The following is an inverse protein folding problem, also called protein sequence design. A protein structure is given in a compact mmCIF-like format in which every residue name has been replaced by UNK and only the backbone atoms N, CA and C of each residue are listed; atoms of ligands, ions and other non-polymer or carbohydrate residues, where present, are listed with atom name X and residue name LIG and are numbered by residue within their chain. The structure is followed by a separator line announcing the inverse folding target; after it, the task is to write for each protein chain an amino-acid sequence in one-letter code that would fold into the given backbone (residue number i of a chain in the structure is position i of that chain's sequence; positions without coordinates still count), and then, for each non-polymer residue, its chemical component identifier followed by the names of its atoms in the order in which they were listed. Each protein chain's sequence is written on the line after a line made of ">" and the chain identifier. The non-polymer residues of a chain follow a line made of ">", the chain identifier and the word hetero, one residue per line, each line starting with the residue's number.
data_IF_735749466574
#
_entry.id   IF_735749466574
#
_cell.length_a   1.000
_cell.length_b   1.000
_cell.length_c   1.000
_cell.angle_alpha   90.00
_cell.angle_beta   90.00
_cell.angle_gamma   90.00
#
_symmetry.space_group_name_H-M   'P 1'
#
loop_
_entity.id
_entity.type
_entity.pdbx_description
1 polymer ?
#
# COMPACT_ATOMS: atom_id res chain seq x y z
N UNK A 1 23.09 -35.35 8.47
CA UNK A 1 22.53 -34.89 9.67
C UNK A 1 22.25 -33.19 9.61
N UNK A 2 21.41 -32.98 9.36
CA UNK A 2 20.85 -31.43 8.64
C UNK A 2 20.22 -30.49 10.19
N UNK A 3 21.23 -30.20 10.63
CA UNK A 3 21.28 -29.16 11.63
C UNK A 3 19.84 -27.97 11.67
N UNK A 4 18.89 -27.65 12.24
CA UNK A 4 17.62 -27.42 11.91
C UNK A 4 17.75 -26.02 12.78
N UNK A 5 18.85 -25.21 12.63
CA UNK A 5 19.14 -23.83 13.45
C UNK A 5 17.89 -23.02 12.68
N UNK A 6 17.06 -22.57 13.63
CA UNK A 6 16.02 -21.58 13.68
C UNK A 6 16.09 -20.09 13.56
N UNK A 7 15.81 -19.50 12.39
CA UNK A 7 16.31 -18.18 12.48
C UNK A 7 15.40 -16.94 12.85
N UNK A 8 15.84 -16.93 14.22
CA UNK A 8 14.89 -15.82 14.83
C UNK A 8 14.60 -14.84 14.34
N UNK A 9 13.99 -14.03 14.25
CA UNK A 9 13.49 -12.68 14.04
C UNK A 9 13.85 -11.43 14.93
N UNK A 10 14.37 -10.86 15.04
CA UNK A 10 15.08 -9.45 15.48
C UNK A 10 14.21 -7.96 15.27
N UNK A 11 12.95 -8.00 14.58
CA UNK A 11 12.32 -7.01 14.42
C UNK A 11 10.74 -6.89 15.74
N UNK A 12 11.61 -6.27 16.73
CA UNK A 12 10.35 -5.54 17.44
C UNK A 12 9.06 -5.66 17.70
N UNK A 13 9.18 -5.90 19.08
CA UNK A 13 7.31 -5.57 19.67
C UNK A 13 6.59 -6.58 19.64
N UNK A 14 5.98 -6.94 18.53
CA UNK A 14 4.93 -8.00 18.20
C UNK A 14 4.79 -9.67 17.92
N UNK A 15 5.78 -9.93 17.48
CA UNK A 15 6.27 -11.61 17.78
C UNK A 15 6.36 -12.13 19.38
N UNK A 16 5.40 -12.81 19.68
CA UNK A 16 5.57 -13.65 20.94
C UNK A 16 6.30 -14.95 20.67
N UNK A 17 7.81 -14.35 20.52
CA UNK A 17 9.06 -15.37 20.51
C UNK A 17 9.02 -16.26 21.75
N UNK A 18 9.09 -17.32 21.73
CA UNK A 18 9.17 -18.38 23.58
C UNK A 18 11.03 -18.30 23.86
N UNK A 19 11.74 -17.51 22.58
CA UNK A 19 12.90 -17.47 23.31
C UNK A 19 13.11 -15.99 23.93
N UNK A 20 12.32 -14.86 23.89
CA UNK A 20 12.60 -13.69 24.75
C UNK A 20 11.55 -14.20 25.77
N UNK A 21 10.38 -14.64 25.81
CA UNK A 21 9.34 -15.15 26.55
C UNK A 21 9.73 -16.56 27.30
N UNK A 22 10.29 -16.91 28.50
CA UNK A 22 10.36 -17.75 28.99
C UNK A 22 9.55 -18.22 29.56
N UNK A 23 8.28 -18.62 29.57
CA UNK A 23 7.12 -19.01 30.36
C UNK A 23 8.01 -19.07 31.90
N UNK A 24 7.24 -18.63 32.85
CA UNK A 24 7.70 -17.91 33.81
C UNK A 24 8.39 -19.83 35.09
N UNK A 25 8.18 -20.69 34.69
CA UNK A 25 8.28 -21.45 35.84
C UNK A 25 8.63 -23.19 34.65
N UNK A 26 9.06 -24.04 35.36
CA UNK A 26 9.51 -25.46 34.47
C UNK A 26 8.46 -26.40 34.47
N UNK A 27 7.24 -26.54 33.06
CA UNK A 27 6.70 -27.53 33.33
C UNK A 27 7.57 -28.81 33.48
N UNK A 28 7.18 -29.31 34.98
CA UNK A 28 7.12 -31.55 34.87
C UNK A 28 6.43 -31.29 35.96
N UNK A 29 5.53 -31.78 35.67
CA UNK A 29 4.63 -32.89 36.43
C UNK A 29 4.33 -33.53 35.53
N UNK A 30 4.67 -35.44 35.83
CA UNK A 30 4.23 -36.50 35.52
C UNK A 30 2.24 -36.75 34.90
N UNK A 31 2.55 -36.67 33.61
CA UNK A 31 0.82 -37.36 33.13
C UNK A 31 -0.62 -36.42 33.57
N UNK A 32 -0.30 -34.96 33.49
CA UNK A 32 -1.62 -34.35 32.72
C UNK A 32 -1.76 -32.48 32.09
N UNK A 33 -1.90 -32.78 31.17
CA UNK A 33 -2.00 -32.04 30.24
C UNK A 33 -3.74 -31.07 30.22
N UNK A 34 -3.65 -29.99 31.01
CA UNK A 34 -4.87 -29.17 31.05
C UNK A 34 -4.68 -28.05 31.83
N UNK A 35 -5.43 -27.11 31.44
CA UNK A 35 -5.59 -26.17 32.65
C UNK A 35 -7.26 -26.50 33.00
N UNK A 36 -7.32 -26.28 34.56
CA UNK A 36 -8.54 -26.42 34.91
C UNK A 36 -9.46 -25.07 35.27
N UNK A 37 -10.55 -25.34 34.96
CA UNK A 37 -11.27 -24.06 35.30
C UNK A 37 -12.07 -23.74 36.75
N UNK A 38 -11.45 -24.72 37.88
CA UNK A 38 -11.15 -24.82 39.22
C UNK A 38 -10.38 -25.35 39.91
N UNK A 39 -9.26 -24.26 40.33
CA UNK A 39 -8.17 -24.54 41.30
C UNK A 39 -7.92 -23.29 42.03
N UNK A 40 -7.35 -23.78 43.26
CA UNK A 40 -7.04 -22.77 44.26
C UNK A 40 -6.05 -21.51 43.44
N UNK A 41 -7.03 -20.20 43.36
CA UNK A 41 -6.84 -19.15 43.19
C UNK A 41 -5.80 -18.38 44.29
N UNK A 42 -4.47 -18.47 43.44
CA UNK A 42 -3.08 -17.92 44.77
C UNK A 42 -3.13 -16.21 43.40
N UNK A 43 -3.68 -15.73 44.65
CA UNK A 43 -3.57 -14.12 44.43
C UNK A 43 -1.94 -13.99 44.09
N UNK A 44 -1.38 -13.64 43.28
CA UNK A 44 -0.12 -12.89 43.06
C UNK A 44 0.26 -11.59 43.56
N UNK A 45 1.12 -11.25 44.51
CA UNK A 45 1.06 -10.31 44.77
C UNK A 45 1.93 -8.81 43.66
N UNK A 46 2.54 -9.36 42.65
CA UNK A 46 3.26 -8.64 41.40
C UNK A 46 1.81 -8.52 40.48
N UNK A 47 1.15 -7.19 40.75
CA UNK A 47 0.01 -6.70 40.10
C UNK A 47 0.49 -6.92 38.79
N UNK A 48 0.20 -6.68 37.86
CA UNK A 48 0.80 -6.26 36.55
C UNK A 48 0.51 -5.01 36.52
N UNK A 49 1.30 -3.88 35.59
CA UNK A 49 0.91 -2.54 35.63
C UNK A 49 -0.15 -2.24 34.72
N UNK A 50 -1.45 -1.66 35.22
CA UNK A 50 -2.62 -1.14 34.58
C UNK A 50 -3.94 -1.91 35.25
N UNK A 51 -3.74 -3.13 36.47
CA UNK A 51 -4.82 -3.58 36.70
C UNK A 51 -5.95 -2.76 37.37
N UNK A 52 -5.40 -1.47 38.15
CA UNK A 52 -5.90 -0.24 38.78
C UNK A 52 -6.20 0.96 37.41
N UNK A 53 -6.43 0.54 36.62
CA UNK A 53 -5.91 2.10 35.62
C UNK A 53 -4.67 3.02 36.64
N UNK A 54 -3.83 2.43 36.47
CA UNK A 54 -2.67 3.31 37.38
C UNK A 54 -2.46 4.35 35.58
N UNK A 55 -2.33 3.94 34.46
CA UNK A 55 -2.00 4.78 33.46
C UNK A 55 -3.70 5.45 33.14
N UNK A 56 -3.79 6.62 33.19
CA UNK A 56 -4.22 7.18 32.44
C UNK A 56 -5.43 6.52 31.16
N UNK A 57 -6.42 6.04 30.76
CA UNK A 57 -6.00 5.32 29.11
C UNK A 57 -6.71 6.26 28.50
N UNK A 58 -5.76 7.78 28.11
CA UNK A 58 -5.64 8.28 26.91
C UNK A 58 -5.87 8.00 25.91
N UNK A 59 -7.17 7.30 25.23
CA UNK A 59 -7.58 6.93 24.22
C UNK A 59 -7.81 7.94 23.42
N UNK A 60 -7.37 8.56 22.29
CA UNK A 60 -7.52 9.45 21.24
C UNK A 60 -8.57 9.11 20.71
N UNK A 61 -9.77 9.90 20.76
CA UNK A 61 -11.12 9.54 20.14
C UNK A 61 -11.11 10.14 18.21
N UNK A 62 -11.48 9.23 17.29
CA UNK A 62 -11.06 9.92 15.86
C UNK A 62 -11.98 10.77 15.36
N UNK A 63 -12.82 11.57 16.57
CA UNK A 63 -13.72 12.74 16.11
C UNK A 63 -12.70 14.12 15.92
N UNK A 64 -13.14 15.19 15.10
CA UNK A 64 -12.20 16.03 15.05
C UNK A 64 -11.64 16.74 16.47
N UNK A 65 -10.21 17.16 16.20
CA UNK A 65 -9.22 17.69 17.62
C UNK A 65 -10.52 18.56 18.42
N UNK A 66 -10.62 19.53 17.69
CA UNK A 66 -11.66 20.65 18.11
C UNK A 66 -12.76 20.45 18.92
N UNK A 67 -13.73 19.54 18.21
CA UNK A 67 -15.36 19.13 18.93
C UNK A 67 -15.35 18.14 19.98
N UNK A 68 -14.08 17.43 20.20
CA UNK A 68 -14.41 15.77 20.92
C UNK A 68 -13.81 16.62 22.54
N UNK A 69 -13.04 17.73 23.06
CA UNK A 69 -13.00 17.38 24.07
C UNK A 69 -10.93 16.94 24.58
N UNK A 70 -10.65 16.23 23.23
CA UNK A 70 -9.23 14.91 23.42
C UNK A 70 -8.36 16.22 24.08
N UNK A 71 -7.29 15.30 24.82
CA UNK A 71 -6.33 16.24 25.65
C UNK A 71 -5.47 16.90 24.68
N UNK A 72 -5.19 18.03 24.67
CA UNK A 72 -4.08 18.65 24.02
C UNK A 72 -2.67 17.99 23.70
N UNK A 73 -1.58 17.11 24.76
CA UNK A 73 -0.90 16.06 24.27
C UNK A 73 -1.38 15.04 23.46
N UNK A 74 -2.42 14.63 22.85
CA UNK A 74 -2.68 13.60 21.77
C UNK A 74 -2.90 14.16 20.37
N UNK A 75 -2.84 15.60 20.71
CA UNK A 75 -2.66 16.24 18.67
C UNK A 75 -1.91 15.61 18.11
N UNK A 76 -0.83 15.62 18.64
CA UNK A 76 0.28 14.70 17.10
C UNK A 76 0.11 13.66 17.35
N UNK A 77 -0.57 12.50 18.34
CA UNK A 77 -0.76 11.43 17.83
C UNK A 77 -1.62 11.24 16.52
N UNK A 78 -2.37 12.03 16.75
CA UNK A 78 -3.51 12.27 15.45
C UNK A 78 -2.99 12.03 14.02
N UNK A 79 -2.09 12.66 13.48
CA UNK A 79 -1.36 13.34 12.22
C UNK A 79 -2.29 14.01 11.40
N UNK A 80 -2.99 14.49 12.36
CA UNK A 80 -3.96 15.70 11.47
C UNK A 80 -3.10 16.83 11.56
N UNK A 81 -3.69 16.95 9.46
CA UNK A 81 -2.50 18.01 9.28
C UNK A 81 -3.89 19.20 9.63
N UNK A 82 -3.06 20.79 10.01
CA UNK A 82 -4.40 21.58 10.21
C UNK A 82 -4.67 22.56 8.94
N UNK A 83 -5.82 22.51 9.04
CA UNK A 83 -6.65 23.41 8.09
C UNK A 83 -6.75 25.03 8.31
N UNK A 84 -5.85 25.51 9.26
CA UNK A 84 -5.96 27.13 9.90
C UNK A 84 -5.00 27.57 10.33
N UNK A 85 -5.33 28.71 11.05
CA UNK A 85 -4.31 28.98 12.49
C UNK A 85 -5.14 28.72 13.79
N UNK A 86 -4.22 28.92 14.47
CA UNK A 86 -5.11 29.03 15.98
C UNK A 86 -6.33 30.02 16.12
N UNK A 87 -6.09 31.02 15.32
CA UNK A 87 -7.39 31.62 15.42
C UNK A 87 -8.86 30.76 14.91
N UNK A 88 -9.65 31.51 15.57
CA UNK A 88 -11.17 30.81 15.07
C UNK A 88 -11.67 31.00 13.71
N UNK A 89 -10.83 31.65 12.65
CA UNK A 89 -11.53 31.42 11.53
C UNK A 89 -10.73 30.15 10.84
N UNK A 90 -11.56 29.52 9.85
CA UNK A 90 -10.91 28.41 9.27
C UNK A 90 -10.96 28.74 7.80
N UNK A 91 -9.55 28.88 6.98
CA UNK A 91 -9.15 29.17 6.11
C UNK A 91 -9.72 28.35 4.27
N UNK A 92 -10.87 28.85 4.04
CA UNK A 92 -11.67 27.57 2.89
C UNK A 92 -10.67 27.56 1.92
N UNK A 93 -9.04 27.57 1.77
CA UNK A 93 -8.58 27.47 1.17
C UNK A 93 -7.74 25.95 1.28
N UNK A 94 -7.60 25.76 2.65
CA UNK A 94 -6.80 25.05 2.97
C UNK A 94 -7.58 23.77 3.62
N UNK A 95 -8.81 23.35 3.24
CA UNK A 95 -9.73 22.64 3.29
C UNK A 95 -9.43 21.89 2.23
N UNK A 96 -9.01 20.23 1.85
CA UNK A 96 -9.12 19.59 1.28
C UNK A 96 -10.49 19.34 0.85
N UNK A 97 -10.88 19.81 -0.41
CA UNK A 97 -11.87 19.77 -1.27
C UNK A 97 -12.03 17.87 -2.12
N UNK A 98 -12.78 17.40 -2.37
CA UNK A 98 -13.13 16.06 -3.53
C UNK A 98 -13.75 16.34 -4.26
N UNK A 99 -12.90 16.56 -5.33
CA UNK A 99 -13.37 16.58 -6.64
C UNK A 99 -14.20 15.25 -7.16
N UNK A 100 -15.34 15.22 -7.41
CA UNK A 100 -15.63 13.87 -7.07
C UNK A 100 -16.62 14.21 -9.14
N UNK A 101 -15.94 13.03 -9.94
CA UNK A 101 -16.60 13.53 -11.27
C UNK A 101 -18.00 12.14 -11.49
N UNK A 102 -18.92 13.11 -11.85
CA UNK A 102 -19.95 11.79 -12.47
C UNK A 102 -19.76 10.97 -12.91
N UNK A 103 -20.30 9.71 -12.39
CA UNK A 103 -20.02 8.37 -12.97
C UNK A 103 -21.29 7.91 -13.47
N UNK A 104 -22.22 8.58 -14.16
CA UNK A 104 -23.39 7.93 -14.64
C UNK A 104 -22.55 7.76 -16.19
N UNK A 105 -23.50 6.16 -16.52
CA UNK A 105 -22.88 5.56 -17.84
C UNK A 105 -21.39 5.51 -17.85
N UNK A 106 -20.77 5.21 -16.78
CA UNK A 106 -19.05 4.74 -16.46
C UNK A 106 -19.00 3.39 -16.97
N UNK A 107 -18.98 2.77 -17.73
CA UNK A 107 -18.22 1.46 -18.65
C UNK A 107 -17.38 0.34 -17.78
N UNK A 108 -16.45 1.41 -17.25
CA UNK A 108 -15.13 0.51 -16.59
C UNK A 108 -15.49 0.10 -14.76
N UNK A 109 -15.01 -1.16 -14.44
CA UNK A 109 -15.70 -1.62 -13.60
C UNK A 109 -14.47 -1.89 -12.89
N UNK A 110 -14.12 -1.87 -11.21
CA UNK A 110 -13.26 -2.25 -10.55
C UNK A 110 -12.38 -3.37 -10.86
N UNK A 111 -12.85 -4.22 -11.77
CA UNK A 111 -11.97 -5.80 -11.67
C UNK A 111 -12.58 -6.16 -13.25
N UNK A 112 -11.32 -6.30 -13.88
CA UNK A 112 -11.34 -7.00 -15.31
C UNK A 112 -11.74 -8.34 -14.96
N UNK A 113 -11.86 -9.06 -16.34
CA UNK A 113 -12.44 -10.44 -16.31
C UNK A 113 -11.06 -11.40 -16.81
N UNK A 114 -11.12 -12.58 -15.99
CA UNK A 114 -9.60 -13.52 -16.74
C UNK A 114 -9.47 -13.99 -17.88
N UNK A 115 -10.38 -13.34 -18.88
CA UNK A 115 -10.33 -13.61 -20.06
C UNK A 115 -9.28 -12.78 -20.47
N UNK A 116 -9.23 -11.84 -20.36
CA UNK A 116 -8.19 -10.48 -21.36
C UNK A 116 -6.98 -11.20 -20.21
N UNK A 117 -6.47 -12.07 -19.48
CA UNK A 117 -5.00 -12.51 -19.36
C UNK A 117 -4.82 -13.59 -20.39
N UNK A 118 -5.70 -14.54 -20.69
CA UNK A 118 -5.50 -15.03 -21.94
C UNK A 118 -4.97 -13.89 -23.40
N UNK A 119 -5.80 -13.39 -23.43
CA UNK A 119 -5.33 -12.67 -24.62
C UNK A 119 -3.70 -11.55 -24.48
N UNK A 120 -3.65 -11.01 -23.22
CA UNK A 120 -2.64 -10.36 -23.37
C UNK A 120 -1.43 -11.35 -23.67
N UNK A 121 -1.59 -13.01 -22.59
CA UNK A 121 -0.55 -13.87 -23.14
C UNK A 121 -0.36 -14.20 -25.07
N UNK A 122 -1.56 -13.97 -25.73
CA UNK A 122 -1.16 -14.33 -26.82
C UNK A 122 -0.56 -13.38 -27.54
N UNK A 123 -0.83 -11.73 -26.97
CA UNK A 123 -0.62 -10.40 -27.62
C UNK A 123 1.08 -10.55 -26.99
N UNK A 124 1.72 -10.83 -26.21
CA UNK A 124 2.73 -10.85 -25.28
C UNK A 124 3.77 -12.16 -26.01
N UNK A 125 3.40 -13.37 -26.77
CA UNK A 125 4.25 -14.20 -27.38
C UNK A 125 4.34 -14.02 -28.74
N UNK A 126 3.46 -13.10 -29.21
CA UNK A 126 2.94 -12.90 -30.86
C UNK A 126 4.33 -11.58 -30.71
N UNK A 127 4.20 -10.37 -29.69
CA UNK A 127 5.09 -9.66 -29.95
C UNK A 127 6.92 -10.32 -29.78
N UNK A 128 6.67 -11.28 -28.76
CA UNK A 128 8.01 -11.71 -28.94
C UNK A 128 8.71 -12.85 -30.15
N UNK A 129 7.86 -13.22 -30.67
CA UNK A 129 7.94 -13.35 -31.94
C UNK A 129 8.59 -12.19 -32.46
N UNK A 130 8.36 -11.57 -33.21
CA UNK A 130 8.64 -9.94 -33.86
C UNK A 130 9.58 -9.45 -33.39
N UNK A 131 9.51 -9.48 -32.13
CA UNK A 131 11.36 -8.50 -31.83
C UNK A 131 12.50 -9.73 -31.64
N UNK A 132 11.88 -11.34 -31.93
CA UNK A 132 12.96 -11.86 -31.97
C UNK A 132 13.56 -12.05 -33.73
N UNK A 133 12.30 -11.96 -34.45
CA UNK A 133 12.38 -11.62 -35.83
C UNK A 133 12.94 -10.41 -36.48
N UNK A 134 12.86 -9.37 -36.15
CA UNK A 134 13.47 -8.02 -36.06
C UNK A 134 14.97 -7.42 -35.85
N UNK A 135 14.93 -8.43 -34.41
CA UNK A 135 16.37 -8.56 -33.73
C UNK A 135 16.38 -6.92 -32.84
N UNK A 136 15.53 -6.49 -32.82
CA UNK A 136 15.29 -5.27 -31.40
C UNK A 136 13.95 -5.03 -31.15
N UNK A 137 13.62 -4.32 -30.17
CA UNK A 137 12.09 -4.08 -29.80
C UNK A 137 12.02 -2.68 -30.57
N UNK A 138 12.63 -1.73 -30.71
CA UNK A 138 12.41 -0.76 -31.40
C UNK A 138 11.79 -0.67 -32.93
N UNK A 139 12.58 -1.83 -33.47
CA UNK A 139 12.09 -2.28 -34.68
C UNK A 139 10.72 -3.08 -34.67
N UNK A 140 10.96 -3.41 -33.98
CA UNK A 140 9.40 -4.45 -33.69
C UNK A 140 8.28 -3.24 -33.32
N UNK A 141 8.63 -2.36 -32.71
CA UNK A 141 7.38 -1.62 -32.03
C UNK A 141 7.23 -0.63 -33.42
N UNK A 142 7.84 -0.41 -33.97
CA UNK A 142 7.67 0.06 -35.63
C UNK A 142 6.69 -0.57 -36.26
N UNK A 143 6.91 -1.73 -36.54
CA UNK A 143 6.20 -3.00 -37.34
C UNK A 143 5.00 -3.23 -37.13
N UNK A 144 4.55 -3.48 -35.23
CA UNK A 144 3.69 -3.31 -35.13
C UNK A 144 2.69 -2.34 -34.37
N UNK A 145 1.45 -3.08 -35.01
CA UNK A 145 -0.04 -1.54 -34.29
C UNK A 145 0.07 -1.43 -32.81
N UNK A 146 -0.09 -0.58 -32.23
CA UNK A 146 0.13 -0.11 -30.91
C UNK A 146 -1.22 -0.72 -30.18
N UNK A 147 -2.56 -1.14 -30.81
CA UNK A 147 -3.09 -2.07 -29.87
C UNK A 147 -2.65 -3.60 -30.16
N UNK A 148 -2.14 -4.07 -30.55
CA UNK A 148 -1.38 -5.36 -30.67
C UNK A 148 -0.61 -5.62 -29.81
N UNK A 149 0.13 -4.71 -29.76
CA UNK A 149 1.65 -4.59 -28.70
C UNK A 149 1.19 -5.15 -27.30
N UNK A 150 1.96 -5.78 -26.78
CA UNK A 150 1.81 -6.25 -25.73
C UNK A 150 3.37 -6.75 -24.99
N UNK A 151 4.28 -6.11 -23.61
CA UNK A 151 3.17 -5.33 -23.40
C UNK A 151 3.80 -3.85 -23.62
N UNK A 152 2.84 -2.98 -23.05
CA UNK A 152 2.72 -1.20 -23.83
C UNK A 152 4.30 -0.71 -23.67
N UNK A 153 4.44 0.07 -23.85
CA UNK A 153 5.94 0.61 -24.18
C UNK A 153 5.75 1.38 -22.74
N UNK A 154 7.26 1.79 -22.21
CA UNK A 154 7.41 2.75 -21.05
C UNK A 154 6.91 3.89 -21.42
N UNK A 155 6.30 4.88 -21.17
CA UNK A 155 5.85 6.36 -20.62
C UNK A 155 7.27 6.83 -20.48
N UNK A 156 7.97 7.02 -21.28
CA UNK A 156 9.16 7.91 -21.14
C UNK A 156 8.88 9.62 -22.45
N UNK A 157 9.98 10.81 -21.88
CA UNK A 157 9.15 11.68 -22.52
C UNK A 157 9.71 11.58 -23.68
N UNK A 158 10.81 10.78 -24.65
CA UNK A 158 10.67 10.56 -25.62
C UNK A 158 9.41 9.80 -26.40
N UNK A 159 8.58 8.97 -25.91
CA UNK A 159 7.47 8.32 -26.24
C UNK A 159 6.19 9.05 -26.44
N UNK A 160 6.18 10.15 -25.17
CA UNK A 160 5.27 11.32 -25.20
C UNK A 160 5.08 12.68 -26.35
N UNK A 161 6.94 12.53 -26.50
CA UNK A 161 6.50 13.68 -27.44
C UNK A 161 6.34 12.78 -28.70
N UNK A 162 6.85 11.52 -29.23
CA UNK A 162 6.11 10.74 -30.47
C UNK A 162 4.78 10.51 -30.56
N UNK A 163 4.37 10.55 -29.77
CA UNK A 163 2.70 10.34 -29.53
C UNK A 163 2.08 11.45 -29.65
N UNK A 164 2.39 12.64 -29.22
CA UNK A 164 1.32 13.98 -29.40
C UNK A 164 2.06 15.09 -30.29
N UNK A 165 3.46 15.13 -30.33
CA UNK A 165 3.90 16.22 -31.01
C UNK A 165 4.91 15.85 -32.07
N UNK A 166 5.43 14.63 -32.42
CA UNK A 166 6.54 14.63 -33.43
C UNK A 166 6.08 14.53 -34.68
N UNK A 167 4.36 14.21 -35.30
CA UNK A 167 3.64 14.80 -36.50
C UNK A 167 3.24 15.94 -36.40
N UNK A 168 3.20 16.62 -35.43
CA UNK A 168 2.99 18.04 -35.99
C UNK A 168 4.12 18.92 -36.50
N UNK A 169 5.31 18.34 -35.18
CA UNK A 169 6.49 19.30 -35.56
C UNK A 169 7.03 18.38 -37.12
N UNK A 170 7.00 17.56 -37.81
CA UNK A 170 7.28 17.12 -38.93
C UNK A 170 6.86 17.80 -39.94
N UNK A 171 5.31 17.69 -39.87
CA UNK A 171 4.45 18.62 -40.65
C UNK A 171 4.39 19.77 -40.62
N UNK A 172 4.87 20.33 -39.92
CA UNK A 172 5.49 22.27 -39.67
C UNK A 172 6.99 21.99 -40.04
N UNK A 173 8.11 21.60 -40.01
CA UNK A 173 9.39 21.47 -40.87
C UNK A 173 9.08 21.20 -42.32
N UNK A 174 8.15 20.36 -42.66
CA UNK A 174 8.13 20.14 -44.61
C UNK A 174 7.20 21.00 -44.90
N UNK A 175 6.81 22.10 -44.49
CA UNK A 175 6.04 23.31 -44.73
C UNK A 175 6.70 24.40 -45.05
N UNK A 176 8.58 24.26 -44.04
CA UNK A 176 8.82 25.09 -43.93
C UNK A 176 10.32 24.68 -44.77
N UNK A 177 10.24 23.85 -45.22
CA UNK A 177 11.27 24.14 -46.49
C UNK A 177 10.52 23.83 -47.77
N UNK A 178 9.71 23.81 -47.78
CA UNK A 178 8.79 24.49 -49.32
C UNK A 178 8.58 25.93 -49.93
N UNK A 179 8.63 26.50 -48.81
CA UNK A 179 8.81 27.87 -48.26
C UNK A 179 10.25 28.58 -49.31
#
# INVERSE_FOLDING_TARGET
>A
MASLIPLISTRNVRSLNHYFFRAPWPFIKNRTTGLRKIGPVRHEKDKYPGQHREFPEISPLFTTPTETGNDPRLQDYLEVVPTGYTDPKTVKEMMPELVVPDLTGFDLKPYVSFRTDIEIEKRRTAYEKKVREKGSEEAADMATAEDERWPPPSMTAKTLFDLYYADEVKASWKKKQKL
#
